data_IF_138651468475
#
_entry.id   IF_138651468475
#
_cell.length_a   1.000
_cell.length_b   1.000
_cell.length_c   1.000
_cell.angle_alpha   90.00
_cell.angle_beta   90.00
_cell.angle_gamma   90.00
#
_symmetry.space_group_name_H-M   'P 1'
#
loop_
_entity.id
_entity.type
_entity.pdbx_description
1 polymer ?
#
# COMPACT_ATOMS: atom_id res chain seq x y z
N UNK A 1 -51.82 -47.91 -12.98
CA UNK A 1 -50.33 -48.20 -14.01
C UNK A 1 -49.86 -47.82 -13.26
N UNK A 2 -48.71 -48.50 -12.69
CA UNK A 2 -46.99 -47.65 -12.36
C UNK A 2 -46.18 -49.04 -13.37
N UNK A 3 -45.08 -48.51 -13.85
CA UNK A 3 -44.10 -49.50 -14.35
C UNK A 3 -42.85 -49.01 -13.52
N UNK A 4 -42.28 -50.18 -13.12
CA UNK A 4 -41.11 -49.91 -12.27
C UNK A 4 -40.54 -51.73 -12.10
N UNK A 5 -39.53 -51.77 -11.94
CA UNK A 5 -37.96 -51.59 -12.59
C UNK A 5 -37.39 -52.71 -13.47
N UNK A 6 -35.76 -52.08 -13.48
CA UNK A 6 -34.92 -53.19 -14.01
C UNK A 6 -34.81 -53.72 -15.46
N UNK A 7 -33.39 -53.01 -16.25
CA UNK A 7 -32.24 -53.64 -16.64
C UNK A 7 -31.26 -52.54 -16.75
N UNK A 8 -30.28 -53.21 -15.82
CA UNK A 8 -28.93 -52.67 -15.94
C UNK A 8 -28.30 -53.47 -17.23
N UNK A 9 -26.69 -52.81 -17.47
CA UNK A 9 -25.57 -53.18 -17.58
C UNK A 9 -25.28 -53.83 -19.06
N UNK A 10 -23.69 -52.72 -19.43
CA UNK A 10 -23.25 -52.51 -20.78
C UNK A 10 -23.12 -51.55 -21.32
N UNK A 11 -22.85 -50.62 -21.38
CA UNK A 11 -21.83 -49.98 -21.87
C UNK A 11 -20.58 -49.29 -20.94
N UNK A 12 -19.45 -49.43 -20.54
CA UNK A 12 -18.49 -49.05 -19.79
C UNK A 12 -17.20 -49.98 -20.20
N UNK A 13 -17.15 -49.90 -21.50
CA UNK A 13 -14.95 -50.59 -21.53
C UNK A 13 -15.05 -50.43 -22.86
N UNK A 14 -13.66 -49.99 -23.32
CA UNK A 14 -12.92 -49.11 -24.64
C UNK A 14 -13.05 -48.07 -24.55
N UNK A 15 -12.68 -46.70 -24.00
CA UNK A 15 -11.88 -45.87 -24.39
C UNK A 15 -10.80 -45.28 -23.39
N UNK A 16 -9.66 -46.35 -22.65
CA UNK A 16 -8.75 -46.13 -22.06
C UNK A 16 -7.47 -46.61 -23.12
N UNK A 17 -6.40 -45.59 -23.31
CA UNK A 17 -5.80 -45.85 -24.13
C UNK A 17 -5.09 -45.24 -25.35
N UNK A 18 -5.45 -43.64 -25.29
CA UNK A 18 -4.83 -42.49 -26.08
C UNK A 18 -3.60 -41.59 -24.98
N UNK A 19 -2.31 -43.10 -24.14
CA UNK A 19 -1.31 -42.05 -23.97
C UNK A 19 -1.20 -40.77 -23.95
N UNK A 20 -0.82 -40.83 -22.13
CA UNK A 20 -0.46 -39.64 -21.49
C UNK A 20 0.87 -38.98 -22.09
N UNK A 21 0.47 -37.89 -22.72
CA UNK A 21 1.86 -36.85 -22.38
C UNK A 21 0.87 -35.46 -21.87
N UNK A 22 0.26 -35.77 -21.07
CA UNK A 22 0.31 -34.20 -19.95
C UNK A 22 1.67 -34.36 -19.22
N UNK A 23 2.27 -33.29 -19.98
CA UNK A 23 3.75 -32.37 -19.37
C UNK A 23 2.73 -31.94 -18.11
N UNK A 24 3.35 -32.41 -16.69
CA UNK A 24 2.82 -31.68 -15.59
C UNK A 24 3.24 -30.41 -16.12
N UNK A 25 2.17 -29.27 -15.53
CA UNK A 25 2.60 -28.17 -15.75
C UNK A 25 4.22 -27.80 -14.96
N UNK A 26 5.31 -27.82 -15.74
CA UNK A 26 6.24 -27.36 -14.62
C UNK A 26 5.99 -26.34 -13.57
N UNK A 27 6.24 -26.53 -12.46
CA UNK A 27 5.88 -25.84 -11.27
C UNK A 27 6.84 -24.57 -11.30
N UNK A 28 6.58 -23.75 -12.47
CA UNK A 28 7.38 -22.46 -12.75
C UNK A 28 7.40 -22.35 -10.96
N UNK A 29 9.44 -22.11 -10.97
CA UNK A 29 9.78 -22.02 -9.86
C UNK A 29 9.57 -20.43 -9.90
N UNK A 30 8.46 -20.24 -8.87
CA UNK A 30 8.27 -18.88 -8.87
C UNK A 30 9.21 -17.96 -7.90
N UNK A 31 10.19 -17.23 -8.57
CA UNK A 31 11.27 -16.11 -7.97
C UNK A 31 10.09 -15.25 -7.09
N UNK A 32 10.27 -15.21 -6.32
CA UNK A 32 9.88 -14.64 -4.88
C UNK A 32 10.19 -12.91 -5.03
N UNK A 33 9.44 -11.84 -5.39
CA UNK A 33 10.04 -10.22 -4.93
C UNK A 33 10.25 -10.26 -3.86
N UNK A 34 11.22 -9.27 -3.68
CA UNK A 34 11.80 -9.23 -2.22
C UNK A 34 12.08 -8.00 -1.78
N UNK A 35 11.78 -6.85 -2.85
CA UNK A 35 11.78 -5.14 -2.44
C UNK A 35 12.32 -4.40 -3.99
N UNK A 36 12.33 -3.33 -3.71
CA UNK A 36 13.02 -2.33 -5.13
C UNK A 36 13.31 -1.46 -4.42
N UNK A 37 13.85 -1.03 -5.44
CA UNK A 37 14.68 0.74 -4.95
C UNK A 37 14.41 1.47 -6.42
N UNK A 38 13.41 2.81 -6.18
CA UNK A 38 13.11 3.52 -7.01
C UNK A 38 13.96 4.78 -6.62
N UNK A 39 14.80 5.35 -7.30
CA UNK A 39 16.03 6.66 -7.71
C UNK A 39 14.76 7.81 -8.59
N UNK A 40 14.68 8.68 -8.10
CA UNK A 40 13.82 10.20 -8.94
C UNK A 40 14.91 11.21 -8.79
N UNK A 41 15.69 12.09 -9.88
CA UNK A 41 16.12 12.72 -9.79
C UNK A 41 15.21 14.05 -10.86
N UNK A 42 15.91 15.03 -10.22
CA UNK A 42 15.62 16.27 -10.77
C UNK A 42 16.43 17.44 -10.31
N UNK A 43 16.80 18.17 -11.75
CA UNK A 43 17.15 19.10 -11.67
C UNK A 43 16.76 20.60 -12.04
N UNK A 44 16.96 21.43 -10.65
CA UNK A 44 15.80 22.97 -10.43
C UNK A 44 17.57 23.58 -9.76
N UNK A 45 16.76 24.90 -9.11
CA UNK A 45 17.76 25.50 -8.41
C UNK A 45 18.38 24.87 -7.76
N UNK A 46 18.28 23.40 -7.38
CA UNK A 46 18.98 22.59 -6.34
C UNK A 46 18.99 20.93 -6.96
N UNK A 47 19.91 20.38 -7.33
CA UNK A 47 20.14 19.19 -7.81
C UNK A 47 19.49 18.37 -6.52
N UNK A 48 18.23 17.73 -6.24
CA UNK A 48 17.54 17.06 -5.58
C UNK A 48 16.94 15.52 -6.12
N UNK A 49 18.22 14.45 -5.47
CA UNK A 49 18.17 12.97 -5.07
C UNK A 49 17.36 12.41 -4.71
N UNK A 50 15.78 11.94 -4.83
CA UNK A 50 14.92 11.18 -4.18
C UNK A 50 15.26 9.16 -4.56
N UNK A 51 15.44 8.92 -3.37
CA UNK A 51 15.76 7.33 -3.35
C UNK A 51 14.79 6.80 -2.36
N UNK A 52 13.93 5.63 -2.85
CA UNK A 52 12.56 5.55 -2.06
C UNK A 52 13.19 3.29 -2.13
N UNK A 53 13.70 3.38 -1.13
CA UNK A 53 13.79 1.63 -0.91
C UNK A 53 12.49 0.65 -0.13
N UNK A 54 12.15 -0.13 -0.75
CA UNK A 54 11.06 -0.93 -0.35
C UNK A 54 11.60 -2.74 -0.18
N UNK A 55 11.80 -3.22 1.04
CA UNK A 55 11.81 -4.57 1.41
C UNK A 55 11.18 -5.15 2.32
N UNK A 56 10.70 -6.81 2.00
CA UNK A 56 10.45 -7.67 2.80
C UNK A 56 10.81 -8.67 2.93
N UNK A 57 11.30 -9.49 3.90
CA UNK A 57 10.97 -10.96 4.56
C UNK A 57 9.74 -11.71 4.99
N UNK A 58 9.75 -12.74 4.56
CA UNK A 58 9.09 -13.88 5.35
C UNK A 58 9.52 -15.32 5.70
N UNK A 59 8.98 -15.53 6.37
CA UNK A 59 8.98 -16.95 6.80
C UNK A 59 8.81 -18.01 6.14
N UNK A 60 9.33 -19.45 6.78
CA UNK A 60 9.05 -20.58 6.17
C UNK A 60 7.95 -20.63 5.86
N UNK A 61 6.61 -20.75 6.43
CA UNK A 61 5.25 -20.51 5.87
C UNK A 61 4.87 -19.60 5.03
N UNK A 62 5.84 -18.56 4.33
CA UNK A 62 5.19 -17.70 3.69
C UNK A 62 4.83 -16.42 4.52
N UNK A 63 4.92 -16.16 5.59
CA UNK A 63 4.01 -15.04 6.47
C UNK A 63 4.92 -13.77 6.35
N UNK A 64 4.46 -12.52 6.49
CA UNK A 64 5.10 -11.66 6.97
C UNK A 64 6.16 -11.65 7.87
N UNK A 65 7.24 -11.42 7.66
CA UNK A 65 8.14 -11.39 9.23
C UNK A 65 8.98 -9.57 9.12
N UNK A 66 9.12 -9.34 8.49
CA UNK A 66 9.25 -8.05 7.86
C UNK A 66 8.79 -7.08 7.07
N UNK A 67 8.92 -5.86 6.90
CA UNK A 67 8.60 -5.13 5.91
C UNK A 67 8.87 -3.54 6.17
N UNK A 68 9.87 -2.95 5.33
CA UNK A 68 10.64 -1.55 5.70
C UNK A 68 10.33 -1.08 3.93
N UNK A 69 10.19 0.39 4.38
CA UNK A 69 10.17 1.32 3.64
C UNK A 69 11.07 1.99 4.10
N UNK A 70 11.97 2.46 2.84
CA UNK A 70 13.19 4.34 3.39
C UNK A 70 12.85 4.55 2.11
N UNK A 71 12.97 6.18 2.64
CA UNK A 71 12.71 7.32 1.59
C UNK A 71 14.02 8.56 1.53
N UNK A 72 15.03 8.42 0.99
CA UNK A 72 16.19 8.94 1.44
C UNK A 72 16.03 10.25 0.17
N UNK A 73 15.98 11.72 0.95
CA UNK A 73 15.66 12.97 -0.02
C UNK A 73 17.16 13.45 0.40
N UNK A 74 17.47 13.73 -0.48
CA UNK A 74 19.09 14.78 -0.60
C UNK A 74 19.12 16.25 -1.78
N UNK A 75 19.17 16.81 -1.03
CA UNK A 75 19.33 18.43 -1.67
C UNK A 75 21.34 18.47 -1.89
N UNK A 76 21.35 19.29 -2.78
CA UNK A 76 22.72 19.41 -3.79
C UNK A 76 23.03 20.94 -4.10
N UNK A 77 23.71 21.75 -3.81
CA UNK A 77 24.11 22.90 -4.94
C UNK A 77 25.45 22.20 -5.74
N UNK A 78 25.60 22.20 -6.66
CA UNK A 78 26.57 21.45 -7.35
C UNK A 78 27.27 20.53 -6.75
N UNK A 79 28.90 20.80 -5.71
CA UNK A 79 28.92 19.79 -5.00
C UNK A 79 28.78 19.72 -3.39
N UNK A 80 28.34 21.04 -3.02
CA UNK A 80 27.67 21.53 -1.49
C UNK A 80 26.52 20.65 -1.11
N UNK A 81 26.66 20.22 -0.19
CA UNK A 81 25.79 19.61 0.55
C UNK A 81 24.85 20.67 0.96
N UNK A 82 23.57 20.12 1.04
CA UNK A 82 22.66 21.51 1.27
C UNK A 82 21.41 20.49 2.52
N UNK A 83 20.70 19.41 2.32
CA UNK A 83 19.99 18.91 3.35
C UNK A 83 19.91 17.48 3.35
N UNK A 84 19.52 16.32 3.49
CA UNK A 84 19.29 14.98 3.98
C UNK A 84 18.04 15.06 4.92
N UNK A 85 17.18 13.91 4.36
CA UNK A 85 15.66 13.64 4.73
C UNK A 85 15.61 12.33 4.27
N UNK A 86 15.58 11.12 5.92
CA UNK A 86 15.59 9.98 5.74
C UNK A 86 14.30 9.37 6.82
N UNK A 87 13.43 9.13 5.94
CA UNK A 87 12.17 8.70 6.50
C UNK A 87 12.11 7.09 6.07
N UNK A 88 12.15 6.47 7.33
CA UNK A 88 12.40 4.81 7.49
C UNK A 88 11.23 4.53 8.24
N UNK A 89 10.19 3.33 7.49
CA UNK A 89 9.76 2.84 8.21
C UNK A 89 9.60 1.41 8.48
N UNK A 90 9.42 0.62 9.09
CA UNK A 90 9.69 -0.87 9.50
C UNK A 90 8.44 -1.32 9.92
N UNK A 91 7.84 -2.61 9.45
CA UNK A 91 7.38 -3.23 10.35
C UNK A 91 7.85 -4.73 11.18
N UNK A 92 7.29 -5.33 11.54
CA UNK A 92 7.67 -6.50 12.19
C UNK A 92 6.33 -7.37 12.95
N UNK A 93 5.91 -8.52 12.46
CA UNK A 93 5.03 -9.21 12.51
C UNK A 93 5.26 -10.58 13.47
N UNK A 94 4.35 -10.46 14.47
CA UNK A 94 4.55 -11.76 15.53
C UNK A 94 3.09 -12.49 15.02
N UNK A 95 3.03 -13.89 15.47
CA UNK A 95 2.11 -14.86 14.89
C UNK A 95 2.28 -15.87 15.94
N UNK A 96 1.01 -16.24 16.27
CA UNK A 96 0.64 -17.50 17.42
C UNK A 96 1.00 -18.99 16.80
N UNK A 97 0.92 -20.20 17.00
CA UNK A 97 1.21 -21.23 16.65
C UNK A 97 -0.13 -21.62 15.73
N UNK A 98 -1.02 -20.85 15.73
CA UNK A 98 -2.48 -21.08 14.49
C UNK A 98 -1.92 -20.22 13.51
N UNK A 99 -0.96 -19.26 13.26
CA UNK A 99 -0.90 -18.88 12.42
C UNK A 99 -1.53 -17.34 12.40
N UNK A 100 -2.41 -16.95 13.40
CA UNK A 100 -2.92 -15.79 13.81
C UNK A 100 -2.17 -14.76 14.21
N UNK A 101 -2.05 -12.94 13.40
CA UNK A 101 -1.19 -12.45 13.70
C UNK A 101 -1.16 -11.80 15.30
N UNK A 102 -0.81 -11.80 15.96
CA UNK A 102 -0.85 -10.96 17.35
C UNK A 102 -0.37 -10.20 17.93
N UNK A 103 0.98 -9.52 17.53
CA UNK A 103 0.91 -8.47 17.33
C UNK A 103 1.96 -7.86 16.11
N UNK A 104 1.90 -6.40 15.77
CA UNK A 104 2.62 -5.58 14.47
C UNK A 104 3.04 -4.37 15.48
N UNK A 105 4.61 -4.20 15.39
CA UNK A 105 5.39 -3.44 15.43
C UNK A 105 5.67 -2.25 14.67
N UNK A 106 5.14 -1.15 14.47
CA UNK A 106 5.89 -0.20 13.46
C UNK A 106 6.86 0.67 14.00
N UNK A 107 7.29 0.90 13.58
CA UNK A 107 9.11 2.03 13.79
C UNK A 107 9.25 2.43 12.50
N UNK A 108 8.62 4.09 12.52
CA UNK A 108 8.98 5.19 12.17
C UNK A 108 10.16 5.70 12.21
N UNK A 109 10.91 6.27 11.65
CA UNK A 109 12.31 7.53 12.11
C UNK A 109 12.41 8.41 10.85
N UNK A 110 12.03 9.62 11.28
CA UNK A 110 12.18 10.32 10.54
C UNK A 110 13.90 11.27 11.06
N UNK A 111 14.80 11.55 9.92
CA UNK A 111 16.30 12.28 10.39
C UNK A 111 16.25 12.87 9.01
N UNK A 112 16.43 14.57 9.95
CA UNK A 112 16.70 15.42 8.85
C UNK A 112 18.21 16.42 9.31
N UNK A 113 18.87 16.36 8.42
CA UNK A 113 20.24 16.87 8.69
C UNK A 113 20.26 17.86 7.48
N UNK A 114 20.45 18.88 8.09
CA UNK A 114 20.52 20.21 7.46
C UNK A 114 22.12 20.99 7.48
N UNK A 115 22.02 21.88 6.27
CA UNK A 115 23.45 22.98 6.11
C UNK A 115 23.10 24.07 7.03
N UNK A 116 23.50 25.09 6.60
CA UNK A 116 23.55 26.58 6.77
C UNK A 116 22.26 27.00 5.96
N UNK A 117 22.30 26.49 4.86
CA UNK A 117 21.01 26.92 3.52
C UNK A 117 19.86 26.20 3.79
N UNK A 118 19.63 25.14 4.69
CA UNK A 118 17.99 25.27 5.02
C UNK A 118 18.28 24.47 6.44
N UNK A 119 16.76 24.67 7.04
CA UNK A 119 16.41 23.71 8.29
C UNK A 119 15.16 23.66 7.92
N UNK A 120 14.28 22.54 9.28
CA UNK A 120 13.80 22.04 9.16
C UNK A 120 12.20 22.70 10.08
N UNK A 121 11.18 22.83 9.20
CA UNK A 121 10.33 23.94 10.26
C UNK A 121 9.39 22.85 10.61
N UNK A 122 9.02 22.36 12.61
CA UNK A 122 8.44 22.20 12.94
C UNK A 122 7.81 22.33 14.15
N UNK A 123 6.54 22.54 14.55
CA UNK A 123 6.01 22.93 15.90
C UNK A 123 6.35 24.31 15.61
N UNK A 124 6.31 25.29 15.05
CA UNK A 124 6.68 26.85 15.11
C UNK A 124 8.31 26.90 15.46
N UNK A 125 9.18 26.11 15.28
CA UNK A 125 10.86 26.08 15.27
C UNK A 125 11.34 25.62 13.94
N UNK A 126 12.67 25.88 13.55
CA UNK A 126 13.43 25.76 13.04
C UNK A 126 14.53 24.73 13.29
N UNK A 127 15.06 23.68 12.89
CA UNK A 127 16.05 23.08 13.15
C UNK A 127 16.60 23.01 12.32
N UNK A 128 17.87 22.82 12.86
CA UNK A 128 19.37 22.24 11.58
C UNK A 128 19.24 20.91 11.49
N UNK A 129 19.25 19.90 12.66
CA UNK A 129 18.90 18.45 12.80
C UNK A 129 17.75 18.17 13.51
N UNK A 130 17.02 17.50 13.06
CA UNK A 130 15.96 16.95 13.76
C UNK A 130 15.57 15.40 13.52
N UNK A 131 14.79 14.85 14.60
CA UNK A 131 14.71 13.57 15.07
C UNK A 131 13.74 13.08 15.20
N UNK A 132 12.57 12.34 14.46
CA UNK A 132 10.86 11.80 15.00
C UNK A 132 11.12 10.69 14.79
N UNK A 133 11.18 9.74 16.34
CA UNK A 133 11.09 8.71 16.61
C UNK A 133 9.47 7.86 16.44
N UNK A 134 8.58 7.06 15.97
CA UNK A 134 7.16 6.71 16.29
C UNK A 134 7.65 5.28 16.55
N UNK A 135 7.21 4.95 17.44
CA UNK A 135 7.10 3.28 17.35
C UNK A 135 5.37 2.92 17.69
N UNK A 136 4.76 2.35 17.11
CA UNK A 136 3.38 1.91 17.10
C UNK A 136 3.37 0.44 17.58
N UNK A 137 2.64 -0.07 18.16
CA UNK A 137 2.36 -1.22 18.61
C UNK A 137 0.85 -1.89 18.55
N UNK A 138 0.59 -2.91 17.88
CA UNK A 138 -0.82 -2.95 17.51
C UNK A 138 -0.74 -4.82 18.08
N UNK A 139 -1.74 -4.82 19.43
CA UNK A 139 -2.01 -6.38 19.74
C UNK A 139 -3.11 -6.57 19.21
N UNK A 140 -3.48 -7.93 18.60
CA UNK A 140 -4.36 -8.13 18.34
C UNK A 140 -5.15 -9.55 19.06
N UNK A 141 -6.35 -9.41 19.42
CA UNK A 141 -7.35 -10.21 20.18
C UNK A 141 -8.12 -10.92 19.74
N UNK A 142 -8.50 -12.27 19.66
CA UNK A 142 -9.65 -13.33 18.94
C UNK A 142 -10.23 -13.77 20.22
N UNK A 143 -11.43 -14.09 19.25
CA UNK A 143 -12.56 -14.94 20.04
C UNK A 143 -13.08 -15.41 18.62
N UNK A 144 -12.94 -16.78 19.00
CA UNK A 144 -13.36 -17.55 18.13
C UNK A 144 -13.08 -17.81 16.68
N UNK A 145 -11.40 -17.72 16.67
CA UNK A 145 -10.97 -17.56 15.43
C UNK A 145 -11.15 -16.32 14.80
N UNK A 146 -11.55 -15.59 15.32
CA UNK A 146 -11.18 -13.80 14.51
C UNK A 146 -11.17 -12.48 15.48
N UNK A 147 -10.79 -12.23 14.91
CA UNK A 147 -10.21 -10.60 16.00
C UNK A 147 -11.45 -9.84 16.48
N UNK A 148 -11.07 -9.55 17.58
CA UNK A 148 -12.36 -9.38 18.14
C UNK A 148 -11.82 -7.56 18.72
N UNK A 149 -10.56 -7.37 18.86
CA UNK A 149 -10.31 -6.20 19.54
C UNK A 149 -8.34 -5.80 18.85
N UNK A 150 -7.97 -5.26 18.48
CA UNK A 150 -6.95 -4.72 18.51
C UNK A 150 -6.71 -3.09 19.28
N UNK A 151 -5.48 -3.31 19.82
CA UNK A 151 -5.03 -2.06 21.12
C UNK A 151 -3.84 -1.56 20.56
N UNK A 152 -3.70 -0.50 20.06
CA UNK A 152 -2.75 0.36 19.44
C UNK A 152 -2.06 1.30 20.89
N UNK A 153 -0.78 1.08 21.20
CA UNK A 153 0.15 2.33 21.57
C UNK A 153 1.33 2.53 20.52
N UNK A 154 1.02 3.61 20.71
CA UNK A 154 2.15 4.58 19.88
C UNK A 154 3.02 5.87 20.93
N UNK A 155 3.81 5.43 20.63
CA UNK A 155 5.40 6.31 21.45
C UNK A 155 5.94 7.44 20.59
N UNK A 156 5.77 8.33 20.73
CA UNK A 156 6.26 9.52 19.65
C UNK A 156 7.61 10.22 20.73
N UNK A 157 8.82 10.33 19.80
CA UNK A 157 9.94 10.77 20.40
C UNK A 157 10.20 11.86 19.24
N UNK A 158 10.43 13.12 20.04
CA UNK A 158 11.20 14.13 18.89
C UNK A 158 12.38 14.54 19.64
N UNK A 159 13.25 15.03 18.77
CA UNK A 159 14.53 15.88 19.47
C UNK A 159 15.14 16.83 17.99
N UNK A 160 15.10 18.08 18.58
CA UNK A 160 15.54 19.08 17.63
C UNK A 160 16.87 19.17 18.02
N UNK A 161 17.84 20.23 17.16
CA UNK A 161 18.97 20.63 17.56
C UNK A 161 19.12 21.26 19.70
N UNK A 162 19.48 20.92 20.13
CA UNK A 162 20.00 21.40 21.87
C UNK A 162 18.56 21.07 22.71
N UNK A 163 17.45 20.64 22.18
CA UNK A 163 16.27 20.65 23.00
C UNK A 163 16.54 18.97 23.61
N UNK A 164 15.97 19.15 24.70
CA UNK A 164 15.72 18.26 25.44
C UNK A 164 14.57 17.13 24.48
N UNK A 165 14.79 15.29 24.31
CA UNK A 165 13.81 14.71 23.59
C UNK A 165 12.74 15.08 24.33
N UNK A 166 11.19 14.80 23.90
CA UNK A 166 10.23 15.21 24.21
C UNK A 166 9.38 13.89 24.05
N UNK A 167 8.66 13.01 25.10
CA UNK A 167 8.03 11.76 24.51
C UNK A 167 6.31 12.15 24.43
N UNK A 168 6.10 11.59 23.73
CA UNK A 168 4.42 11.80 23.99
C UNK A 168 3.87 10.13 24.02
N UNK A 169 3.31 9.78 24.17
CA UNK A 169 2.55 8.21 24.45
C UNK A 169 1.10 8.52 23.95
N UNK A 170 0.46 7.80 22.48
CA UNK A 170 -1.07 8.21 23.04
C UNK A 170 -1.40 6.51 22.32
N UNK A 171 -2.72 6.03 22.89
CA UNK A 171 -3.32 4.81 23.23
C UNK A 171 -4.46 5.22 22.27
N UNK A 172 -5.24 3.77 21.57
CA UNK A 172 -6.46 3.31 20.57
C UNK A 172 -6.54 2.13 20.29
N UNK A 173 -8.01 2.03 20.27
CA UNK A 173 -8.37 0.62 20.50
C UNK A 173 -9.21 0.51 19.47
N UNK A 174 -9.12 -0.50 18.21
CA UNK A 174 -10.40 -1.04 17.10
C UNK A 174 -11.09 -2.10 17.66
N UNK A 175 -12.39 -2.04 17.72
CA UNK A 175 -13.12 -3.14 18.18
C UNK A 175 -14.15 -3.10 16.79
N UNK A 176 -14.50 -4.86 16.99
CA UNK A 176 -15.04 -5.43 15.49
C UNK A 176 -16.37 -5.99 15.74
N UNK A 177 -17.45 -5.44 15.42
CA UNK A 177 -18.76 -6.61 15.80
C UNK A 177 -19.24 -7.18 14.54
N UNK A 178 -19.32 -8.20 14.95
CA UNK A 178 -20.12 -9.38 14.04
C UNK A 178 -21.49 -9.98 14.06
N UNK A 179 -21.73 -10.31 13.17
CA UNK A 179 -23.71 -10.79 13.02
C UNK A 179 -23.19 -12.18 12.34
N UNK A 180 -23.22 -13.04 13.16
CA UNK A 180 -23.09 -14.67 12.72
C UNK A 180 -21.56 -14.88 12.28
N UNK A 181 -21.59 -15.04 11.04
CA UNK A 181 -20.04 -15.16 10.72
C UNK A 181 -19.60 -13.93 10.26
N UNK A 182 -20.30 -12.98 9.90
CA UNK A 182 -19.90 -11.50 8.85
C UNK A 182 -19.17 -10.68 9.86
N UNK A 183 -18.45 -10.56 10.12
CA UNK A 183 -18.21 -8.76 10.26
C UNK A 183 -18.79 -7.69 9.52
N UNK A 184 -19.77 -6.70 10.58
CA UNK A 184 -20.70 -6.08 10.03
C UNK A 184 -19.91 -4.48 10.65
N UNK A 185 -19.16 -4.20 11.39
CA UNK A 185 -18.42 -3.02 11.46
C UNK A 185 -16.78 -3.05 12.30
N UNK A 186 -16.57 -2.24 12.10
CA UNK A 186 -15.05 -2.12 13.36
C UNK A 186 -15.43 -0.15 13.65
N UNK A 187 -15.11 -0.26 14.93
CA UNK A 187 -15.34 0.93 15.44
C UNK A 187 -13.67 1.18 15.90
N UNK A 188 -12.71 1.84 15.64
CA UNK A 188 -11.71 2.60 16.12
C UNK A 188 -11.63 4.26 16.85
N UNK A 189 -11.63 3.71 17.99
CA UNK A 189 -11.78 5.22 18.82
C UNK A 189 -10.37 5.05 19.58
N UNK A 190 -10.30 7.14 19.25
CA UNK A 190 -9.06 7.72 19.61
C UNK A 190 -9.10 9.12 20.18
N UNK A 191 -8.41 9.34 20.60
CA UNK A 191 -8.01 10.62 21.41
C UNK A 191 -8.73 11.96 21.01
N UNK A 192 -8.17 11.60 19.36
CA UNK A 192 -8.70 13.13 18.17
C UNK A 192 -10.17 12.67 17.72
N UNK A 193 -10.77 11.33 17.79
CA UNK A 193 -12.23 10.90 17.40
C UNK A 193 -11.90 9.57 16.82
N UNK A 194 -13.00 9.49 16.49
CA UNK A 194 -13.72 7.73 15.87
C UNK A 194 -13.40 7.28 14.07
N UNK A 195 -13.28 5.82 14.30
CA UNK A 195 -13.19 5.96 12.78
C UNK A 195 -14.21 4.49 12.45
N UNK A 196 -15.15 4.67 11.81
CA UNK A 196 -15.96 3.63 11.92
C UNK A 196 -16.02 2.89 9.95
N UNK A 197 -15.45 1.45 10.33
CA UNK A 197 -15.46 1.31 9.50
C UNK A 197 -16.68 0.09 9.39
N UNK A 198 -17.39 -0.01 8.17
CA UNK A 198 -18.39 -0.90 7.80
C UNK A 198 -18.49 -1.96 6.39
N UNK A 199 -18.77 -3.30 6.94
CA UNK A 199 -18.73 -4.56 6.21
C UNK A 199 -20.20 -4.83 5.56
N UNK A 200 -19.79 -5.47 4.49
CA UNK A 200 -21.16 -6.56 3.98
C UNK A 200 -20.31 -7.58 2.83
N UNK A 201 -21.11 -8.77 3.21
CA UNK A 201 -20.52 -10.11 2.57
C UNK A 201 -19.05 -10.30 2.84
N UNK A 202 -18.15 -9.72 4.10
CA UNK A 202 -17.01 -9.60 4.11
C UNK A 202 -15.74 -8.91 3.44
N UNK A 203 -16.84 -8.09 3.09
CA UNK A 203 -15.77 -6.32 2.58
C UNK A 203 -16.34 -5.22 2.87
N UNK A 204 -15.56 -4.55 3.04
CA UNK A 204 -15.16 -3.16 3.04
C UNK A 204 -16.17 -2.60 2.07
N UNK A 205 -17.35 -1.45 2.64
CA UNK A 205 -18.42 -1.10 2.04
C UNK A 205 -18.23 0.64 2.46
N UNK A 206 -17.89 1.15 3.53
CA UNK A 206 -17.13 2.11 3.85
C UNK A 206 -16.31 2.50 5.11
N UNK A 207 -15.45 3.69 4.98
CA UNK A 207 -15.32 4.06 5.88
C UNK A 207 -15.39 5.19 6.57
N UNK A 208 -15.42 5.89 7.36
CA UNK A 208 -16.27 7.13 8.26
C UNK A 208 -16.05 7.76 8.89
N UNK A 209 -14.95 8.90 9.17
CA UNK A 209 -14.08 9.28 9.94
C UNK A 209 -14.69 10.72 10.96
N UNK A 210 -14.65 10.91 12.22
CA UNK A 210 -15.32 11.88 12.98
C UNK A 210 -14.49 12.36 13.68
N UNK A 211 -14.20 13.70 13.85
CA UNK A 211 -13.64 14.43 14.98
C UNK A 211 -14.27 14.00 16.67
N UNK A 212 -13.27 14.18 17.52
CA UNK A 212 -13.71 14.01 18.92
C UNK A 212 -15.10 14.83 19.37
N UNK A 213 -15.71 15.63 18.65
CA UNK A 213 -17.06 16.16 18.80
C UNK A 213 -18.28 15.81 17.84
N UNK A 214 -17.77 14.13 17.21
CA UNK A 214 -18.69 14.01 16.28
C UNK A 214 -18.80 14.74 15.21
N UNK A 215 -17.72 15.36 14.75
CA UNK A 215 -18.42 16.46 13.43
C UNK A 215 -17.79 15.52 12.34
N UNK A 216 -18.46 15.33 11.23
CA UNK A 216 -17.70 14.32 9.87
C UNK A 216 -16.49 15.31 9.47
N UNK A 217 -15.79 14.52 9.18
CA UNK A 217 -13.78 14.57 8.84
C UNK A 217 -13.92 14.13 7.28
N UNK A 218 -14.03 13.05 7.05
CA UNK A 218 -14.10 12.46 5.93
C UNK A 218 -14.72 10.96 5.60
N UNK A 219 -15.15 10.62 4.73
CA UNK A 219 -16.24 9.76 4.05
C UNK A 219 -15.35 8.88 2.90
N UNK A 220 -15.24 7.55 3.31
CA UNK A 220 -14.74 6.59 2.11
C UNK A 220 -16.00 5.65 1.43
N UNK A 221 -15.82 5.20 0.59
CA UNK A 221 -16.97 4.47 0.11
C UNK A 221 -16.44 3.50 -1.18
N UNK A 222 -16.54 2.15 -1.18
CA UNK A 222 -15.39 1.25 -1.93
C UNK A 222 -17.21 0.45 -2.73
N UNK A 223 -16.33 -0.05 -4.06
CA UNK A 223 -16.91 -0.49 -4.91
C UNK A 223 -17.68 -2.32 -4.50
N UNK A 224 -18.04 -2.78 -5.19
CA UNK A 224 -18.32 -4.49 -4.66
C UNK A 224 -17.15 -5.30 -4.76
N UNK A 225 -15.85 -4.90 -5.40
CA UNK A 225 -14.62 -5.67 -5.49
C UNK A 225 -14.17 -5.35 -4.03
N UNK A 226 -14.59 -4.25 -3.00
CA UNK A 226 -13.52 -3.58 -1.88
C UNK A 226 -12.70 -2.78 -2.25
N UNK A 227 -12.60 -2.17 -3.66
CA UNK A 227 -11.84 -0.97 -3.60
C UNK A 227 -12.14 0.23 -3.23
N UNK A 228 -11.87 1.19 -2.80
CA UNK A 228 -11.76 2.77 -2.63
C UNK A 228 -12.54 3.20 -3.55
N UNK A 229 -13.74 3.58 -4.11
CA UNK A 229 -14.63 4.48 -5.02
C UNK A 229 -14.76 5.64 -5.48
N UNK A 230 -15.07 5.95 -4.09
CA UNK A 230 -14.99 7.54 -3.81
C UNK A 230 -14.31 8.07 -2.45
N UNK A 231 -14.02 9.41 -2.52
CA UNK A 231 -12.98 10.08 -1.13
C UNK A 231 -14.43 11.18 -0.76
N UNK A 232 -14.45 11.87 -0.11
CA UNK A 232 -15.05 12.98 0.63
C UNK A 232 -14.61 13.38 1.55
N UNK A 233 -14.07 14.59 1.54
CA UNK A 233 -13.38 15.34 2.78
C UNK A 233 -13.90 16.85 2.79
N UNK A 234 -14.90 17.47 3.46
CA UNK A 234 -15.42 18.92 3.44
C UNK A 234 -15.78 18.56 2.09
N UNK A 235 -15.68 20.03 1.31
CA UNK A 235 -16.27 20.36 -0.15
C UNK A 235 -16.01 19.39 -1.19
N UNK A 236 -14.18 18.83 -0.95
CA UNK A 236 -13.76 18.09 -1.82
C UNK A 236 -14.32 16.56 -2.31
N UNK A 237 -13.73 15.91 -3.20
CA UNK A 237 -14.83 14.72 -3.74
C UNK A 237 -13.37 14.12 -4.84
N UNK A 238 -13.02 12.69 -4.53
CA UNK A 238 -12.70 12.41 -5.61
C UNK A 238 -13.08 10.74 -5.92
N UNK A 239 -13.51 10.80 -7.04
CA UNK A 239 -13.59 9.67 -7.58
C UNK A 239 -13.21 8.70 -8.39
N UNK A 240 -12.83 7.27 -7.97
CA UNK A 240 -12.13 6.29 -8.90
C UNK A 240 -12.74 5.13 -9.47
N UNK A 241 -12.12 4.97 -10.57
CA UNK A 241 -12.13 3.54 -11.35
C UNK A 241 -11.29 2.77 -11.57
N UNK A 242 -11.59 1.00 -11.46
CA UNK A 242 -11.34 0.27 -12.16
C UNK A 242 -11.51 -0.18 -13.38
N UNK A 243 -10.47 -1.13 -14.04
CA UNK A 243 -10.83 -1.89 -14.78
C UNK A 243 -11.32 -3.78 -13.87
N UNK A 244 -11.19 -4.82 -14.85
CA UNK A 244 -11.64 -5.74 -14.66
C UNK A 244 -10.70 -6.65 -13.98
N UNK A 245 -9.34 -6.14 -13.87
CA UNK A 245 -8.24 -6.78 -13.36
C UNK A 245 -7.94 -5.79 -12.05
N UNK A 246 -8.85 -5.31 -11.70
CA UNK A 246 -8.68 -4.36 -10.52
C UNK A 246 -7.82 -3.21 -10.46
N UNK A 247 -7.15 -2.60 -11.52
CA UNK A 247 -6.55 -1.76 -12.01
C UNK A 247 -7.08 -0.10 -12.14
N UNK A 248 -6.43 0.79 -11.31
CA UNK A 248 -7.03 1.91 -11.50
C UNK A 248 -6.82 2.46 -12.17
N UNK A 249 -7.45 2.90 -12.94
CA UNK A 249 -7.69 3.60 -14.54
C UNK A 249 -8.27 5.03 -14.61
N UNK A 250 -8.74 5.47 -13.45
CA UNK A 250 -8.52 7.12 -13.79
C UNK A 250 -9.38 7.46 -12.22
N UNK A 251 -8.46 8.77 -12.01
CA UNK A 251 -8.91 9.59 -10.27
C UNK A 251 -9.81 10.63 -10.94
N UNK A 252 -11.13 11.36 -10.78
CA UNK A 252 -11.43 12.34 -10.71
C UNK A 252 -11.26 13.23 -9.03
N UNK A 253 -10.83 14.62 -9.66
CA UNK A 253 -10.78 15.17 -8.27
C UNK A 253 -11.80 16.96 -8.42
N UNK A 254 -12.58 16.69 -7.34
CA UNK A 254 -13.14 18.06 -7.29
C UNK A 254 -13.20 18.39 -6.39
N UNK A 255 -13.53 19.70 -6.13
CA UNK A 255 -13.71 20.69 -5.32
C UNK A 255 -14.82 21.75 -5.26
N UNK A 256 -15.85 21.64 -4.51
CA UNK A 256 -17.01 22.48 -4.59
C UNK A 256 -17.75 22.25 -6.03
N UNK A 257 -17.85 21.03 -6.06
CA UNK A 257 -18.44 20.62 -7.05
C UNK A 257 -17.56 21.45 -8.85
N UNK A 258 -16.28 21.76 -8.53
CA UNK A 258 -15.53 21.85 -9.90
C UNK A 258 -14.34 20.86 -9.95
N UNK A 259 -14.60 20.13 -11.26
CA UNK A 259 -13.31 19.51 -11.41
C UNK A 259 -12.17 20.14 -11.73
N UNK A 260 -11.43 19.59 -10.96
CA UNK A 260 -9.88 19.97 -10.82
C UNK A 260 -9.07 19.58 -11.02
N UNK A 261 -9.23 18.33 -11.11
CA UNK A 261 -8.00 17.00 -11.67
C UNK A 261 -8.59 16.17 -12.36
N UNK A 262 -7.96 15.42 -13.46
CA UNK A 262 -8.54 14.44 -14.02
C UNK A 262 -6.78 13.51 -14.10
N UNK A 263 -7.29 12.21 -13.69
CA UNK A 263 -5.64 11.42 -14.09
C UNK A 263 -6.47 10.40 -14.72
N UNK A 264 -5.70 9.65 -15.31
CA UNK A 264 -6.05 8.78 -16.70
C UNK A 264 -4.32 7.41 -16.22
N UNK A 265 -4.82 6.16 -16.45
CA UNK A 265 -3.80 5.48 -16.48
C UNK A 265 -3.78 3.80 -17.26
N UNK A 266 -3.35 3.87 -17.56
CA UNK A 266 -2.67 2.42 -18.79
C UNK A 266 -1.75 1.57 -18.08
N UNK A 267 -2.34 0.30 -18.09
CA UNK A 267 -1.34 -1.15 -17.62
C UNK A 267 -1.70 -2.06 -18.45
N UNK A 268 0.01 -2.66 -18.52
CA UNK A 268 0.24 -4.16 -19.43
C UNK A 268 -0.37 -5.27 -18.87
N UNK A 269 -0.35 -6.10 -19.29
CA UNK A 269 -0.97 -7.71 -19.13
C UNK A 269 0.31 -8.32 -18.37
N UNK A 270 1.28 -7.69 -17.59
CA UNK A 270 2.42 -8.66 -16.27
C UNK A 270 2.07 -7.99 -15.15
N UNK A 271 1.75 -9.16 -14.32
CA UNK A 271 1.66 -8.63 -12.85
C UNK A 271 2.64 -7.83 -12.38
N UNK A 272 2.34 -6.91 -11.44
CA UNK A 272 2.75 -5.97 -11.03
C UNK A 272 3.20 -6.95 -9.37
N UNK A 273 5.28 -7.16 -9.46
CA UNK A 273 5.48 -7.84 -8.17
C UNK A 273 5.21 -7.05 -6.93
N UNK A 274 4.51 -6.19 -6.48
CA UNK A 274 4.28 -5.23 -5.21
C UNK A 274 2.57 -5.70 -4.98
N UNK A 275 1.92 -6.44 -6.10
CA UNK A 275 0.60 -7.20 -5.64
C UNK A 275 0.96 -8.27 -4.79
N UNK A 276 1.67 -9.18 -4.96
CA UNK A 276 2.52 -10.48 -4.13
C UNK A 276 2.23 -10.30 -2.56
N UNK A 277 2.48 -8.34 -2.18
CA UNK A 277 2.88 -7.90 -0.84
C UNK A 277 1.58 -8.55 0.09
N UNK A 278 1.94 -9.52 1.33
CA UNK A 278 0.17 -9.72 1.78
C UNK A 278 0.13 -8.92 2.31
N UNK A 279 -1.33 -8.86 2.26
CA UNK A 279 -2.22 -7.59 3.15
C UNK A 279 -3.39 -8.03 4.03
N UNK A 280 -3.63 -9.88 3.91
CA UNK A 280 -4.58 -9.96 4.03
C UNK A 280 -3.86 -10.81 5.36
N UNK A 281 -4.95 -10.76 6.58
CA UNK A 281 -4.30 -11.84 7.56
C UNK A 281 -5.52 -12.56 8.25
N UNK A 282 -4.42 -13.71 8.30
CA UNK A 282 -5.80 -14.94 9.29
C UNK A 282 -6.73 -14.36 10.59
N UNK A 283 -8.25 -14.29 10.12
CA UNK A 283 -9.18 -13.82 11.04
C UNK A 283 -9.10 -12.13 11.21
N UNK A 284 -8.80 -11.90 10.65
CA UNK A 284 -8.79 -10.21 10.04
C UNK A 284 -9.32 -9.44 9.43
N UNK A 285 -10.45 -8.91 9.29
CA UNK A 285 -11.48 -8.41 7.93
C UNK A 285 -10.79 -7.24 6.90
N UNK A 286 -9.95 -6.64 8.01
CA UNK A 286 -9.17 -5.38 7.14
C UNK A 286 -8.12 -5.71 6.01
N UNK A 287 -7.51 -5.28 5.09
CA UNK A 287 -6.22 -5.00 4.85
C UNK A 287 -4.98 -4.79 5.82
N UNK A 288 -4.12 -4.84 5.81
CA UNK A 288 -3.16 -4.32 6.49
C UNK A 288 -2.15 -3.60 5.30
N UNK A 289 -1.89 -2.09 5.02
CA UNK A 289 -1.51 -1.77 3.90
C UNK A 289 0.41 -1.68 4.79
N UNK A 290 1.10 -2.30 3.99
CA UNK A 290 2.44 -1.87 4.55
C UNK A 290 3.17 -0.91 3.89
N UNK A 291 4.19 -1.98 2.86
CA UNK A 291 5.02 -0.68 2.66
C UNK A 291 5.09 -0.98 0.70
N UNK A 292 3.73 -1.58 0.07
CA UNK A 292 3.34 -1.14 -1.07
C UNK A 292 2.64 0.13 -1.48
N UNK A 293 3.24 0.49 -2.71
CA UNK A 293 3.35 2.00 -3.03
C UNK A 293 2.64 2.21 -4.36
N UNK A 294 1.80 0.91 -5.31
CA UNK A 294 1.56 1.14 -6.68
C UNK A 294 0.18 0.58 -6.06
N UNK A 295 -0.83 0.90 -7.08
CA UNK A 295 -2.22 0.95 -6.84
C UNK A 295 -2.64 0.08 -8.07
N UNK A 296 -2.04 -0.93 -8.63
CA UNK A 296 -2.89 -1.80 -9.73
C UNK A 296 -2.45 -3.28 -9.43
N UNK A 297 -3.15 -4.09 -10.42
CA UNK A 297 -2.73 -5.87 -9.98
C UNK A 297 -1.49 -5.73 -11.25
N UNK A 298 -1.23 -5.13 -12.45
CA UNK A 298 -0.79 -4.93 -13.28
C UNK A 298 0.61 -3.86 -13.46
N UNK A 299 1.23 -3.65 -14.00
CA UNK A 299 2.07 -2.95 -14.24
C UNK A 299 2.29 -1.71 -15.31
N UNK A 300 2.47 -0.64 -14.48
CA UNK A 300 1.65 0.84 -14.93
C UNK A 300 2.79 1.17 -16.33
N UNK A 301 2.01 1.10 -17.25
CA UNK A 301 2.43 1.86 -18.70
C UNK A 301 2.51 3.29 -19.48
N UNK A 302 1.42 3.82 -18.28
CA UNK A 302 1.32 5.40 -18.75
C UNK A 302 0.26 5.89 -17.60
N UNK A 303 0.48 7.30 -17.29
CA UNK A 303 0.26 7.95 -16.74
C UNK A 303 -0.05 9.19 -16.99
N UNK A 304 -0.63 9.78 -16.98
CA UNK A 304 -1.57 11.09 -17.42
C UNK A 304 -2.22 12.20 -16.37
N UNK A 305 -1.88 13.32 -15.85
CA UNK A 305 -2.79 14.02 -14.79
C UNK A 305 -2.85 15.41 -15.64
N UNK A 306 -4.43 16.18 -15.76
CA UNK A 306 -4.57 16.97 -16.43
C UNK A 306 -5.22 17.87 -15.39
N UNK A 307 -4.74 19.35 -15.26
CA UNK A 307 -5.55 20.35 -14.18
C UNK A 307 -6.27 20.68 -15.14
N UNK A 308 -7.75 20.75 -15.14
CA UNK A 308 -9.03 21.13 -15.59
C UNK A 308 -9.06 22.61 -15.41
N UNK A 309 -8.24 23.25 -14.70
CA UNK A 309 -8.03 25.22 -14.47
C UNK A 309 -6.78 25.66 -15.12
N UNK A 310 -5.98 25.20 -15.24
CA UNK A 310 -4.67 25.57 -16.22
C UNK A 310 -3.75 25.00 -17.27
N UNK A 311 -4.71 24.63 -17.97
CA UNK A 311 -4.10 23.41 -18.83
C UNK A 311 -3.12 22.82 -18.93
N UNK A 312 -2.76 22.40 -18.12
CA UNK A 312 -1.39 21.98 -17.35
C UNK A 312 -1.66 19.96 -17.55
N UNK A 313 -0.96 19.68 -18.35
CA UNK A 313 -1.11 18.21 -18.66
C UNK A 313 0.59 17.60 -18.52
N UNK A 314 0.82 16.58 -17.25
CA UNK A 314 2.07 16.43 -16.79
C UNK A 314 1.32 14.42 -17.66
N UNK A 315 2.41 13.93 -18.29
CA UNK A 315 2.05 12.16 -19.01
C UNK A 315 4.00 11.92 -18.76
N UNK A 316 3.88 10.97 -18.42
CA UNK A 316 4.49 9.84 -18.07
C UNK A 316 4.66 8.64 -18.55
N UNK A 317 5.47 8.18 -19.57
CA UNK A 317 5.77 6.65 -19.52
C UNK A 317 6.85 5.72 -18.72
N UNK A 318 6.25 4.13 -18.90
CA UNK A 318 7.13 3.63 -17.66
C UNK A 318 7.84 2.37 -19.43
N UNK A 319 8.80 2.31 -19.31
CA UNK A 319 9.75 1.53 -19.99
C UNK A 319 10.16 0.65 -19.23
N UNK A 320 9.61 -0.63 -19.36
CA UNK A 320 10.48 -2.11 -18.11
C UNK A 320 11.30 -2.90 -19.32
N UNK A 321 11.85 -3.38 -18.45
CA UNK A 321 12.99 -4.15 -19.24
C UNK A 321 12.13 -5.41 -17.62
N UNK A 322 12.72 -6.41 -18.77
CA UNK A 322 11.99 -7.87 -18.34
C UNK A 322 13.38 -8.79 -18.18
N UNK A 323 13.30 -9.92 -16.99
CA UNK A 323 14.75 -10.60 -17.06
C UNK A 323 13.72 -11.95 -17.58
N UNK A 324 14.70 -13.49 -17.65
CA UNK A 324 14.41 -14.65 -18.59
C UNK A 324 13.35 -14.76 -18.05
N UNK A 325 13.01 -14.71 -16.55
CA UNK A 325 11.70 -15.32 -16.17
C UNK A 325 10.05 -14.56 -16.90
N UNK A 326 10.44 -13.03 -17.34
CA UNK A 326 9.78 -12.84 -17.74
C UNK A 326 8.80 -11.71 -16.29
N UNK A 327 9.76 -11.38 -15.55
CA UNK A 327 9.42 -10.74 -14.35
C UNK A 327 10.13 -9.25 -14.59
N UNK A 328 9.48 -8.07 -14.24
CA UNK A 328 10.10 -7.15 -14.38
C UNK A 328 11.32 -6.76 -13.63
N UNK A 329 12.48 -6.65 -14.36
CA UNK A 329 13.84 -6.17 -13.40
C UNK A 329 14.31 -4.91 -13.52
N UNK A 330 13.98 -3.67 -14.09
CA UNK A 330 13.42 -2.37 -13.56
C UNK A 330 12.35 -1.96 -14.67
N UNK A 331 12.20 -0.70 -14.14
CA UNK A 331 11.19 0.46 -15.15
C UNK A 331 12.09 2.06 -15.25
N UNK A 332 11.75 2.38 -15.99
CA UNK A 332 12.06 3.64 -16.03
C UNK A 332 10.79 4.46 -16.64
N UNK A 333 10.50 5.07 -15.67
CA UNK A 333 9.10 6.45 -16.09
C UNK A 333 10.24 7.70 -17.08
N UNK A 334 9.73 7.89 -18.25
CA UNK A 334 9.98 8.91 -18.86
C UNK A 334 9.10 9.98 -19.10
N UNK A 335 8.40 11.46 -18.65
CA UNK A 335 8.23 12.47 -19.01
C UNK A 335 7.64 12.34 -20.51
N UNK A 336 6.71 12.81 -21.01
CA UNK A 336 6.55 12.96 -22.33
C UNK A 336 6.29 14.11 -23.20
N UNK A 337 6.08 15.30 -22.32
CA UNK A 337 5.34 16.50 -22.42
C UNK A 337 6.90 17.52 -22.05
N UNK A 338 7.40 17.06 -21.66
CA UNK A 338 8.81 18.19 -20.82
C UNK A 338 9.97 17.79 -20.52
N UNK A 339 10.99 17.60 -21.56
CA UNK A 339 12.31 16.51 -21.35
C UNK A 339 12.99 17.29 -19.60
N UNK A 340 12.57 18.45 -19.28
CA UNK A 340 13.19 18.96 -18.12
C UNK A 340 12.55 18.40 -16.68
N UNK A 341 11.60 17.09 -16.80
CA UNK A 341 10.59 17.19 -15.89
C UNK A 341 11.69 15.54 -15.13
N UNK A 342 11.14 15.49 -13.70
CA UNK A 342 12.05 14.41 -13.05
C UNK A 342 12.25 12.94 -14.05
N UNK A 343 13.27 12.06 -14.39
CA UNK A 343 13.13 10.48 -14.19
C UNK A 343 13.41 9.79 -12.77
N UNK A 344 12.32 9.19 -13.04
CA UNK A 344 12.34 7.84 -12.20
C UNK A 344 12.78 6.63 -12.51
N UNK A 345 14.15 5.85 -12.27
CA UNK A 345 14.38 4.74 -12.83
C UNK A 345 14.19 4.02 -11.09
N UNK A 346 13.65 2.59 -11.35
CA UNK A 346 13.14 1.33 -10.16
C UNK A 346 14.03 0.25 -10.59
N UNK A 347 14.72 -0.58 -9.91
CA UNK A 347 14.84 -1.75 -9.89
C UNK A 347 14.06 -2.64 -9.18
N UNK A 348 13.76 -4.16 -9.58
CA UNK A 348 13.65 -4.89 -8.71
C UNK A 348 14.07 -5.92 -8.13
N UNK A 349 14.01 -6.69 -6.92
CA UNK A 349 14.70 -7.73 -6.65
C UNK A 349 13.60 -8.81 -6.39
N UNK A 350 14.32 -10.00 -6.48
CA UNK A 350 13.87 -11.32 -6.47
C UNK A 350 14.95 -11.98 -5.55
N UNK A 351 14.13 -13.40 -4.97
CA UNK A 351 14.65 -14.32 -4.47
C UNK A 351 14.16 -15.71 -5.27
N UNK A 352 14.91 -15.99 -6.57
CA UNK A 352 14.79 -16.96 -7.48
C UNK A 352 15.28 -18.51 -6.38
N UNK A 353 14.87 -19.34 -6.89
CA UNK A 353 15.43 -20.81 -6.46
C UNK A 353 16.60 -21.44 -7.22
#
# INVERSE_FOLDING_TARGET
>A
MRVSPRFIIYLSLFAFLLSCKNSEPETKTTCLFTGKTSIFEYQAAHHRKVTNTIEYDQDAEKRLKTAGKTLVDEASEGTEFVSKTTDATVYSFTYDNEGFLTTMVTRRSILFEGSEKETYYYFDKLYKNFRLDNIETAVFSYTNGRVATVSFKNVNTTKGDNDNPIVLNTERSKKYEYSGDNVVSALLTAVSGNTLTSFSGGKITSIQQTDDRGNEGSLTTYNAQGLAATVTLGPSRSERKYDANENLISIQHWDRGTLTTHEEYEYDNHENPEYHIPRYFKGIPDPIVTVQSTQGANNLLFQRTKNSQSNITFENRANYQYNAYGLPESVVLTPVSAPSNPISSTTFRYKCP
#
